data_IF_327319360166
#
_entry.id   IF_327319360166
#
_cell.length_a   1.000
_cell.length_b   1.000
_cell.length_c   1.000
_cell.angle_alpha   90.00
_cell.angle_beta   90.00
_cell.angle_gamma   90.00
#
_symmetry.space_group_name_H-M   'P 1'
#
loop_
_entity.id
_entity.type
_entity.pdbx_description
1 polymer ?
#
# COMPACT_ATOMS: atom_id res chain seq x y z
N UNK A 1 -9.35 -10.35 7.15
CA UNK A 1 -9.42 -11.48 7.53
C UNK A 1 -10.62 -11.64 7.10
N UNK A 2 -11.85 -10.86 7.06
CA UNK A 2 -13.33 -11.34 7.09
C UNK A 2 -13.04 -11.66 5.23
N UNK A 3 -12.87 -11.11 4.33
CA UNK A 3 -12.60 -11.24 3.01
C UNK A 3 -12.24 -12.42 2.18
N UNK A 4 -11.09 -12.87 3.83
CA UNK A 4 -10.35 -14.31 3.15
C UNK A 4 -11.45 -15.40 3.58
N UNK A 5 -11.96 -15.01 4.77
CA UNK A 5 -12.80 -16.53 5.19
C UNK A 5 -14.23 -16.26 4.99
N UNK A 6 -14.98 -15.22 4.50
CA UNK A 6 -16.41 -14.74 4.07
C UNK A 6 -16.32 -14.61 2.85
N UNK A 7 -15.73 -14.30 2.12
CA UNK A 7 -15.85 -14.84 0.33
C UNK A 7 -14.26 -15.87 -0.13
N UNK A 8 -13.29 -15.55 0.26
CA UNK A 8 -12.32 -16.63 -0.36
C UNK A 8 -12.55 -18.22 0.29
N UNK A 9 -13.00 -18.25 1.16
CA UNK A 9 -13.79 -19.89 1.39
C UNK A 9 -12.06 -20.37 2.36
N UNK A 10 -11.52 -19.49 3.02
CA UNK A 10 -10.49 -19.81 3.59
C UNK A 10 -10.78 -20.62 5.29
N UNK A 11 -10.00 -21.08 5.69
CA UNK A 11 -10.14 -21.17 7.28
C UNK A 11 -9.60 -20.51 8.01
N UNK A 12 -10.50 -20.09 9.36
CA UNK A 12 -9.32 -18.88 10.16
C UNK A 12 -7.75 -19.39 10.80
N UNK A 13 -7.55 -21.23 10.49
CA UNK A 13 -6.21 -21.20 10.41
C UNK A 13 -5.34 -20.71 9.34
N UNK A 14 -5.84 -20.34 7.91
CA UNK A 14 -4.92 -20.55 7.00
C UNK A 14 -4.60 -18.64 6.59
N UNK A 15 -5.52 -17.87 7.70
CA UNK A 15 -5.17 -16.44 7.83
C UNK A 15 -3.38 -16.18 8.54
N UNK A 16 -3.43 -17.15 9.03
CA UNK A 16 -1.88 -17.01 9.63
C UNK A 16 -0.84 -17.22 8.24
N UNK A 17 -1.08 -18.11 7.76
CA UNK A 17 -0.35 -18.46 6.25
C UNK A 17 -0.33 -17.54 5.22
N UNK A 18 -1.69 -16.66 4.98
CA UNK A 18 -1.55 -15.54 4.22
C UNK A 18 -0.93 -14.53 5.03
N UNK A 19 -1.13 -14.15 6.26
CA UNK A 19 -0.18 -12.95 6.46
C UNK A 19 1.43 -13.36 6.72
N UNK A 20 1.75 -14.47 6.99
CA UNK A 20 3.11 -14.68 6.41
C UNK A 20 3.38 -14.66 4.75
N UNK A 21 2.60 -15.46 4.24
CA UNK A 21 2.64 -14.94 2.54
C UNK A 21 2.67 -13.02 2.21
N UNK A 22 2.11 -12.58 2.67
CA UNK A 22 1.96 -11.16 2.91
C UNK A 22 3.35 -10.91 3.39
N UNK A 23 3.80 -10.91 5.00
CA UNK A 23 5.42 -10.49 5.17
C UNK A 23 6.44 -11.05 4.53
N UNK A 24 6.41 -11.86 3.72
CA UNK A 24 7.03 -12.71 2.45
C UNK A 24 7.14 -11.02 1.00
N UNK A 25 5.49 -10.93 1.07
CA UNK A 25 5.71 -10.00 -0.20
C UNK A 25 6.36 -8.81 0.28
N UNK A 26 6.33 -8.11 1.31
CA UNK A 26 6.97 -6.47 2.14
C UNK A 26 8.31 -6.64 2.17
N UNK A 27 8.51 -8.34 2.79
CA UNK A 27 10.19 -7.99 2.83
C UNK A 27 11.13 -7.76 1.08
N UNK A 28 10.13 -8.53 -0.03
CA UNK A 28 10.70 -8.40 -1.17
C UNK A 28 10.11 -7.43 -1.74
N UNK A 29 9.32 -6.38 -1.29
CA UNK A 29 9.02 -5.23 -1.55
C UNK A 29 10.11 -3.79 -1.27
N UNK A 30 10.36 -4.29 0.25
CA UNK A 30 11.49 -2.94 0.13
C UNK A 30 12.22 -3.46 -0.01
N UNK A 31 12.95 -4.82 -0.39
CA UNK A 31 14.52 -4.54 -0.93
C UNK A 31 14.37 -4.65 -2.26
N UNK A 32 13.34 -4.85 -3.03
CA UNK A 32 12.84 -4.37 -4.53
C UNK A 32 13.26 -3.07 -5.04
N UNK A 33 12.06 -2.09 -3.91
CA UNK A 33 11.33 -1.00 -3.85
C UNK A 33 12.77 0.24 -3.58
N UNK A 34 13.79 -0.21 -2.27
CA UNK A 34 14.81 0.24 -2.31
C UNK A 34 15.70 0.92 -3.57
N UNK A 35 16.05 -0.94 -4.25
CA UNK A 35 16.86 -0.66 -5.13
C UNK A 35 16.40 0.16 -6.33
N UNK A 36 15.27 0.07 -6.39
CA UNK A 36 14.23 0.99 -7.37
C UNK A 36 14.68 2.42 -7.04
N UNK A 37 14.35 2.83 -5.96
CA UNK A 37 14.42 4.03 -5.83
C UNK A 37 15.66 4.95 -5.71
N UNK A 38 16.75 4.29 -5.40
CA UNK A 38 18.23 4.42 -5.71
C UNK A 38 18.03 4.62 -7.25
N UNK A 39 17.84 4.36 -7.93
CA UNK A 39 17.71 4.96 -9.45
C UNK A 39 17.07 5.84 -9.96
N UNK A 40 15.60 5.94 -9.59
CA UNK A 40 15.08 7.31 -9.84
C UNK A 40 13.95 7.01 -9.03
N UNK A 41 13.70 7.99 -7.66
CA UNK A 41 13.04 7.68 -6.52
C UNK A 41 11.54 8.12 -6.96
N UNK A 42 11.18 9.23 -7.65
CA UNK A 42 10.11 9.34 -7.95
C UNK A 42 9.04 8.82 -9.16
N UNK A 43 9.78 7.76 -10.05
CA UNK A 43 9.46 6.97 -10.40
C UNK A 43 8.67 5.57 -10.30
N UNK A 44 10.11 5.14 -9.58
CA UNK A 44 9.96 3.78 -8.29
C UNK A 44 8.60 4.01 -7.15
N UNK A 45 8.16 5.17 -6.87
CA UNK A 45 6.79 5.13 -6.10
C UNK A 45 5.85 5.58 -6.66
N UNK A 46 5.95 6.30 -7.66
CA UNK A 46 4.62 6.22 -8.90
C UNK A 46 4.51 4.52 -9.56
N UNK A 47 5.29 3.61 -9.41
CA UNK A 47 5.16 2.51 -10.01
C UNK A 47 4.93 1.79 -8.97
N UNK A 48 5.31 1.80 -8.08
CA UNK A 48 5.12 0.96 -6.96
C UNK A 48 3.34 1.29 -6.22
N UNK A 49 3.19 2.62 -6.31
CA UNK A 49 1.19 3.15 -5.96
C UNK A 49 0.68 2.48 -7.00
N UNK A 50 0.68 2.44 -8.19
CA UNK A 50 -0.28 2.10 -9.25
C UNK A 50 -0.13 0.34 -9.36
N UNK A 51 0.69 0.40 -9.04
CA UNK A 51 0.86 -1.58 -8.88
C UNK A 51 -0.11 -1.99 -7.57
N UNK A 52 -0.05 -0.79 -6.83
CA UNK A 52 -0.69 -1.37 -5.00
C UNK A 52 -1.81 -1.49 -5.74
N UNK A 53 -2.57 0.28 -6.54
CA UNK A 53 -4.10 0.62 -7.11
C UNK A 53 -4.11 -0.99 -7.77
N UNK A 54 -3.55 -1.02 -8.79
CA UNK A 54 -3.96 -2.27 -9.44
C UNK A 54 -4.34 -3.71 -8.44
N UNK A 55 -3.60 -4.29 -8.05
CA UNK A 55 -3.50 -5.05 -7.23
C UNK A 55 -4.89 -5.09 -5.78
N UNK A 56 -5.19 -3.96 -5.59
CA UNK A 56 -6.10 -4.15 -4.59
C UNK A 56 -7.40 -4.32 -5.55
N UNK A 57 -7.71 -3.26 -6.66
CA UNK A 57 -8.88 -3.79 -7.51
C UNK A 57 -8.71 -4.75 -8.50
N UNK A 58 -8.16 -5.62 -8.42
CA UNK A 58 -8.04 -6.75 -8.45
C UNK A 58 -8.32 -7.75 -7.61
N UNK A 59 -8.06 -7.54 -6.55
CA UNK A 59 -7.93 -8.50 -5.76
C UNK A 59 -9.24 -8.58 -5.06
N UNK A 60 -10.19 -6.85 -5.08
CA UNK A 60 -11.67 -7.04 -5.00
C UNK A 60 -12.34 -7.67 -6.06
N UNK A 61 -11.98 -7.89 -7.13
CA UNK A 61 -13.06 -9.02 -8.12
C UNK A 61 -12.43 -10.06 -7.82
N UNK A 62 -11.03 -10.70 -7.50
CA UNK A 62 -11.05 -12.27 -7.31
C UNK A 62 -10.50 -12.39 -6.18
N UNK A 63 -11.37 -11.71 -5.64
CA UNK A 63 -11.44 -12.57 -3.94
C UNK A 63 -11.79 -13.78 -3.76
N UNK A 64 -13.03 -14.72 -4.60
CA UNK A 64 -13.79 -15.79 -4.86
C UNK A 64 -12.89 -16.81 -4.80
N UNK A 65 -11.15 -16.30 -5.48
CA UNK A 65 -11.02 -17.38 -6.08
C UNK A 65 -9.22 -17.54 -4.89
N UNK A 66 -9.34 -18.83 -4.01
CA UNK A 66 -8.14 -18.83 -3.52
C UNK A 66 -6.86 -18.70 -3.80
N UNK A 67 -6.40 -19.29 -5.23
CA UNK A 67 -4.89 -19.37 -5.78
C UNK A 67 -4.60 -18.13 -6.11
N UNK A 68 -5.63 -16.86 -6.60
CA UNK A 68 -5.87 -15.83 -6.74
C UNK A 68 -5.46 -14.88 -5.27
N UNK A 69 -6.14 -14.90 -4.36
CA UNK A 69 -6.07 -14.54 -2.98
C UNK A 69 -4.52 -14.56 -3.00
N UNK A 70 -3.92 -16.16 -2.86
CA UNK A 70 -2.87 -15.61 -1.93
C UNK A 70 -1.80 -14.84 -3.06
N UNK A 71 -1.74 -15.36 -4.58
CA UNK A 71 -0.78 -14.40 -4.94
C UNK A 71 -0.96 -12.64 -4.98
N UNK A 72 -2.52 -12.05 -4.60
CA UNK A 72 -2.69 -10.87 -4.85
C UNK A 72 -2.06 -10.23 -3.38
N UNK A 73 -2.18 -11.23 -2.11
CA UNK A 73 -1.56 -10.89 -0.77
C UNK A 73 -0.26 -10.73 -0.95
N UNK A 74 0.24 -11.92 -1.81
CA UNK A 74 1.58 -11.40 -1.93
C UNK A 74 1.86 -10.16 -2.62
N UNK A 75 1.85 -10.03 -3.75
CA UNK A 75 1.61 -8.50 -4.64
C UNK A 75 1.35 -7.37 -3.69
N UNK A 76 0.50 -7.48 -3.05
CA UNK A 76 -0.18 -6.48 -1.91
C UNK A 76 0.88 -5.98 -0.56
N UNK A 77 1.40 -6.94 -0.29
CA UNK A 77 2.88 -6.41 0.20
C UNK A 77 3.85 -5.88 -0.13
N UNK A 78 4.29 -6.82 -1.64
CA UNK A 78 5.24 -6.39 -2.39
C UNK A 78 5.32 -4.66 -3.07
N UNK A 79 3.83 -4.35 -3.24
CA UNK A 79 4.25 -3.15 -3.88
C UNK A 79 3.85 -1.99 -2.98
N UNK A 80 2.94 -2.74 -1.72
CA UNK A 80 2.56 -1.80 -0.66
C UNK A 80 3.81 -1.37 0.19
N UNK A 81 5.13 -1.98 0.23
CA UNK A 81 6.15 -1.91 0.71
C UNK A 81 7.29 -1.32 -0.19
N UNK A 82 7.27 -1.74 -1.33
CA UNK A 82 8.06 -1.18 -2.39
C UNK A 82 8.22 0.49 -2.32
N UNK A 83 7.12 1.28 -2.09
CA UNK A 83 6.93 2.39 -1.13
C UNK A 83 8.12 3.40 -0.63
N UNK A 84 7.93 2.24 0.61
CA UNK A 84 8.69 2.95 1.70
C UNK A 84 9.80 3.45 1.68
N UNK A 85 10.95 2.76 1.27
CA UNK A 85 12.46 2.95 1.51
C UNK A 85 12.56 4.67 0.52
N UNK A 86 11.86 4.91 -0.12
CA UNK A 86 11.19 6.17 -1.66
C UNK A 86 10.59 7.19 -0.13
N UNK A 87 9.64 6.97 0.42
CA UNK A 87 9.54 7.70 1.42
C UNK A 87 9.91 8.47 2.34
N UNK A 88 11.16 7.35 3.11
CA UNK A 88 11.93 8.50 4.09
C UNK A 88 12.76 9.04 3.42
N UNK A 89 13.44 8.41 2.53
CA UNK A 89 14.90 9.52 1.65
C UNK A 89 13.67 10.80 1.81
N UNK A 90 13.08 10.66 0.79
CA UNK A 90 11.98 12.18 0.51
C UNK A 90 12.17 12.69 1.56
N UNK A 91 10.80 12.59 2.66
CA UNK A 91 10.98 12.99 3.96
C UNK A 91 11.90 14.11 4.34
N UNK A 92 13.54 13.21 4.44
CA UNK A 92 14.65 13.28 5.29
C UNK A 92 15.12 14.66 4.24
N UNK A 93 14.76 14.48 3.12
CA UNK A 93 15.89 15.74 2.47
C UNK A 93 14.84 17.44 2.59
N UNK A 94 13.65 17.32 3.09
CA UNK A 94 12.88 18.26 3.10
C UNK A 94 12.93 18.52 4.88
N UNK A 95 13.10 17.76 5.39
CA UNK A 95 12.92 18.40 6.97
C UNK A 95 14.37 18.89 7.47
N UNK A 96 14.51 19.55 8.53
CA UNK A 96 15.20 20.46 9.36
C UNK A 96 16.21 19.45 10.07
N UNK A 97 16.18 18.09 9.69
CA UNK A 97 16.62 17.33 10.59
C UNK A 97 16.21 15.65 10.93
N UNK A 98 17.08 14.56 10.81
CA UNK A 98 16.31 13.09 9.98
C UNK A 98 15.33 12.59 11.60
N UNK A 99 15.39 12.80 12.79
CA UNK A 99 14.31 12.79 13.54
C UNK A 99 12.88 13.67 13.39
N UNK A 100 13.01 14.79 12.66
CA UNK A 100 11.51 15.12 12.90
C UNK A 100 10.97 14.70 11.31
N UNK A 101 11.40 14.13 10.15
CA UNK A 101 11.65 13.33 9.22
C UNK A 101 10.93 12.02 9.47
N UNK A 102 11.58 11.30 10.34
CA UNK A 102 11.26 10.05 11.33
C UNK A 102 9.98 10.20 11.82
N UNK A 103 9.68 11.13 12.86
CA UNK A 103 8.48 11.08 13.40
C UNK A 103 7.24 11.44 12.68
N UNK A 104 7.48 12.36 11.55
CA UNK A 104 6.24 13.01 10.73
C UNK A 104 5.90 11.16 10.11
N UNK A 105 7.05 10.78 9.77
CA UNK A 105 6.64 9.68 8.61
C UNK A 105 5.74 8.44 10.01
N UNK A 106 6.22 8.44 10.79
CA UNK A 106 5.29 7.28 11.75
C UNK A 106 3.77 8.31 12.40
N UNK A 107 4.00 9.51 12.58
CA UNK A 107 2.37 10.21 12.48
C UNK A 107 1.97 10.41 11.64
N UNK A 108 2.16 9.99 10.36
CA UNK A 108 1.57 10.11 8.70
C UNK A 108 0.91 8.29 8.45
N UNK A 109 2.15 7.24 8.99
CA UNK A 109 1.35 6.49 8.70
C UNK A 109 0.62 5.56 9.83
N UNK A 110 0.28 6.39 11.24
CA UNK A 110 -0.44 5.91 12.04
C UNK A 110 -1.89 6.79 11.97
N UNK A 111 -1.81 7.88 11.24
CA UNK A 111 -3.18 8.68 10.99
C UNK A 111 -3.83 7.89 9.64
N UNK A 112 -2.61 7.20 8.71
CA UNK A 112 -3.34 6.48 7.88
C UNK A 112 -3.98 5.11 7.98
N UNK A 113 -3.38 4.25 9.04
CA UNK A 113 -3.91 3.00 9.76
C UNK A 113 -5.13 3.33 10.27
N UNK A 114 -5.18 4.44 11.53
CA UNK A 114 -6.90 4.88 11.60
C UNK A 114 -7.20 4.97 10.52
N UNK A 115 -7.54 6.07 9.44
CA UNK A 115 -8.46 6.10 8.36
C UNK A 115 -8.54 5.18 7.76
N UNK A 116 -7.56 4.41 7.27
CA UNK A 116 -8.21 3.09 6.48
C UNK A 116 -9.13 2.05 7.62
N UNK A 117 -8.93 1.92 8.39
CA UNK A 117 -9.21 1.01 9.29
C UNK A 117 -11.16 1.27 9.45
N UNK A 118 -11.41 2.72 9.64
CA UNK A 118 -12.28 3.74 9.82
C UNK A 118 -13.21 3.65 8.86
N UNK A 119 -12.20 3.94 7.53
CA UNK A 119 -13.40 3.87 6.18
C UNK A 119 -13.71 2.45 5.87
N UNK A 120 -12.65 1.37 5.60
CA UNK A 120 -13.08 -0.11 5.59
C UNK A 120 -13.64 -0.47 6.46
N UNK A 121 -14.11 -0.24 8.10
CA UNK A 121 -14.87 -0.74 8.60
C UNK A 121 -16.06 0.67 8.29
N UNK A 122 -16.25 1.06 7.65
CA UNK A 122 -17.63 2.17 7.53
C UNK A 122 -18.10 1.31 6.25
N UNK A 123 -17.41 0.95 5.14
CA UNK A 123 -18.14 0.95 3.99
C UNK A 123 -18.41 -1.05 4.20
N UNK A 124 -18.11 -1.79 5.28
CA UNK A 124 -18.61 -2.97 5.43
C UNK A 124 -20.01 -2.69 6.44
N UNK A 125 -20.10 -1.57 7.41
CA UNK A 125 -21.23 -1.36 8.05
C UNK A 125 -22.21 -0.72 7.46
N UNK A 126 -21.93 -0.12 6.11
CA UNK A 126 -22.81 0.12 4.80
C UNK A 126 -23.63 -0.42 3.95
N UNK A 127 -22.89 -2.00 4.27
CA UNK A 127 -23.37 -3.17 4.01
C UNK A 127 -22.84 -3.37 2.51
N UNK A 128 -21.94 -3.08 1.84
CA UNK A 128 -21.33 -3.07 0.74
C UNK A 128 -20.11 -4.18 0.92
N UNK A 129 -20.21 -5.12 1.71
CA UNK A 129 -19.47 -6.84 1.57
C UNK A 129 -18.10 -6.39 1.82
N UNK A 130 -17.67 -7.95 2.21
CA UNK A 130 -16.13 -7.96 2.55
C UNK A 130 -15.38 -7.36 1.72
N UNK A 131 -15.38 -7.16 0.17
CA UNK A 131 -14.49 -6.65 -0.51
C UNK A 131 -14.37 -5.35 -0.57
N UNK A 132 -15.32 -4.49 -0.03
CA UNK A 132 -14.98 -2.92 0.04
C UNK A 132 -14.15 -2.29 0.64
N UNK A 133 -13.49 -2.32 1.66
CA UNK A 133 -12.22 -2.44 2.38
C UNK A 133 -11.54 -2.32 0.81
N UNK A 134 -11.07 -3.57 -0.13
CA UNK A 134 -10.13 -3.68 -0.76
C UNK A 134 -10.35 -1.70 -1.74
N UNK A 135 -11.32 -2.01 -2.15
CA UNK A 135 -11.76 -0.99 -3.11
C UNK A 135 -11.40 0.58 -2.54
N UNK A 136 -11.90 0.41 -1.25
CA UNK A 136 -11.62 1.95 -0.28
C UNK A 136 -10.10 2.39 -0.46
N UNK A 137 -9.43 0.92 -0.30
CA UNK A 137 -7.64 1.11 -0.18
C UNK A 137 -7.53 1.17 -1.46
N UNK A 138 -7.83 1.12 -2.56
CA UNK A 138 -7.51 1.40 -4.24
C UNK A 138 -7.96 2.86 -4.58
N UNK A 139 -8.98 3.09 -4.10
CA UNK A 139 -9.48 4.73 -4.33
C UNK A 139 -8.33 6.13 -3.53
N UNK A 140 -8.34 5.21 -1.79
CA UNK A 140 -6.94 6.43 -1.40
C UNK A 140 -5.67 6.29 -2.21
N UNK A 141 -5.32 4.76 -2.58
CA UNK A 141 -4.00 4.97 -3.24
C UNK A 141 -3.69 5.71 -4.50
N UNK A 142 -5.21 5.66 -5.11
CA UNK A 142 -4.89 6.07 -6.31
C UNK A 142 -5.09 8.10 -6.39
N UNK A 143 -5.82 8.50 -5.32
CA UNK A 143 -5.35 9.52 -4.61
C UNK A 143 -3.83 9.92 -4.66
N UNK A 144 -3.27 9.02 -3.63
CA UNK A 144 -2.10 8.86 -3.31
C UNK A 144 -1.11 8.87 -4.37
N UNK A 145 -1.09 8.66 -5.95
CA UNK A 145 -0.60 8.79 -6.85
C UNK A 145 -0.58 9.65 -7.82
N UNK A 146 -2.03 10.84 -7.81
CA UNK A 146 -2.17 11.67 -8.25
C UNK A 146 -1.32 12.98 -7.43
N UNK A 147 -1.35 12.87 -5.93
CA UNK A 147 -0.29 13.26 -5.13
C UNK A 147 1.16 13.26 -5.43
N UNK A 148 1.77 12.37 -5.55
CA UNK A 148 2.92 12.13 -5.74
C UNK A 148 3.47 12.51 -7.14
N UNK A 149 2.09 12.15 -8.24
CA UNK A 149 2.74 12.79 -9.54
C UNK A 149 3.02 14.51 -9.46
N UNK A 150 2.15 14.77 -9.28
CA UNK A 150 2.28 16.62 -8.94
C UNK A 150 3.09 17.03 -8.16
N UNK A 151 3.66 16.38 -6.92
CA UNK A 151 5.20 16.92 -6.03
C UNK A 151 6.01 16.26 -6.90
N UNK A 152 6.43 15.54 -7.92
CA UNK A 152 7.29 15.08 -8.53
C UNK A 152 7.91 15.87 -9.32
N UNK A 153 6.56 16.29 -10.08
CA UNK A 153 6.52 17.53 -11.20
C UNK A 153 7.16 18.74 -11.02
N UNK A 154 6.47 18.99 -9.26
CA UNK A 154 6.59 20.34 -8.79
C UNK A 154 8.41 20.58 -8.48
N UNK A 155 9.03 19.23 -8.02
CA UNK A 155 10.42 19.01 -7.53
C UNK A 155 11.27 19.20 -9.02
N UNK A 156 10.94 18.67 -10.21
CA UNK A 156 11.50 19.06 -11.54
C UNK A 156 11.08 20.28 -12.09
N UNK A 157 10.44 21.10 -11.71
CA UNK A 157 10.18 22.24 -12.16
C UNK A 157 11.13 23.49 -11.27
N UNK A 158 10.99 22.97 -9.71
CA UNK A 158 11.70 24.22 -8.83
C UNK A 158 12.93 24.03 -8.96
N UNK A 159 13.82 22.70 -9.50
CA UNK A 159 15.20 23.23 -9.60
C UNK A 159 15.76 23.87 -10.94
N UNK A 160 14.85 24.51 -12.09
CA UNK A 160 15.42 25.13 -12.81
C UNK A 160 15.21 26.90 -12.70
#
# INVERSE_FOLDING_TARGET
>A
AYTFTEVGGFSPADVAWLLMVYGVGLVVGNLVGGRAADRDRDRALVLALVGLAVTLAVFGLLAGNAIASVILVFLMGLFGFASVPGLITRVTDFAHGAALAASANVSASNIGNALGAWLGGLAITAGLGYTAPLYVGAGIVLISVVVMAVAAHQAAHGAR
#
